data_IF_955215936756
#
_entry.id   IF_955215936756
#
_cell.length_a   1.000
_cell.length_b   1.000
_cell.length_c   1.000
_cell.angle_alpha   90.00
_cell.angle_beta   90.00
_cell.angle_gamma   90.00
#
_symmetry.space_group_name_H-M   'P 1'
#
loop_
_entity.id
_entity.type
_entity.pdbx_description
1 polymer ?
#
# COMPACT_ATOMS: atom_id res chain seq x y z
N UNK A 1 -17.53 57.26 79.52
CA UNK A 1 -16.14 58.06 77.82
C UNK A 1 -15.88 57.51 76.64
N UNK A 2 -16.75 57.70 75.71
CA UNK A 2 -16.09 57.94 74.42
C UNK A 2 -16.01 58.92 74.10
N UNK A 3 -15.14 59.26 72.59
CA UNK A 3 -14.57 58.66 71.34
C UNK A 3 -13.28 59.97 71.49
N UNK A 4 -12.64 59.41 69.95
CA UNK A 4 -12.59 59.21 68.44
C UNK A 4 -11.09 58.58 68.05
N UNK A 5 -11.09 57.78 67.10
CA UNK A 5 -11.66 58.34 65.63
C UNK A 5 -11.68 56.91 64.27
N UNK A 6 -12.30 57.32 63.48
CA UNK A 6 -12.33 56.06 62.33
C UNK A 6 -12.00 56.26 61.26
N UNK A 7 -11.10 55.42 60.20
CA UNK A 7 -10.93 55.71 58.94
C UNK A 7 -11.67 53.68 58.21
N UNK A 8 -12.18 53.61 57.53
CA UNK A 8 -13.26 54.62 56.45
C UNK A 8 -12.61 53.93 55.06
N UNK A 9 -13.58 52.78 54.99
CA UNK A 9 -13.04 52.41 53.40
C UNK A 9 -14.21 51.48 52.76
N UNK A 10 -15.11 51.75 51.65
CA UNK A 10 -16.35 51.74 50.88
C UNK A 10 -16.28 50.56 50.21
N UNK A 11 -17.74 50.08 50.23
CA UNK A 11 -18.33 49.17 49.69
C UNK A 11 -18.74 49.54 48.30
N UNK A 12 -18.43 48.95 47.29
CA UNK A 12 -19.39 49.02 45.38
C UNK A 12 -19.55 48.31 44.93
N UNK A 13 -20.80 47.97 45.17
CA UNK A 13 -21.87 46.93 44.50
C UNK A 13 -21.52 46.65 42.73
N UNK A 14 -21.53 46.24 41.85
CA UNK A 14 -22.10 45.73 40.81
C UNK A 14 -22.73 43.95 40.74
N UNK A 15 -23.98 44.94 40.42
CA UNK A 15 -24.95 43.19 40.21
C UNK A 15 -24.38 42.22 39.02
N UNK A 16 -25.00 41.16 39.07
CA UNK A 16 -24.74 40.18 37.84
C UNK A 16 -26.14 39.69 38.42
N UNK A 17 -27.03 39.99 37.05
CA UNK A 17 -28.36 39.72 36.42
C UNK A 17 -28.03 38.26 35.81
N UNK A 18 -29.10 37.41 35.95
CA UNK A 18 -29.67 35.78 35.64
C UNK A 18 -30.02 36.23 34.35
N UNK A 19 -29.75 35.26 32.97
CA UNK A 19 -30.44 34.43 32.37
C UNK A 19 -29.91 33.83 31.83
N UNK A 20 -30.89 32.67 32.31
CA UNK A 20 -31.15 30.79 31.75
C UNK A 20 -31.81 31.40 30.50
N UNK A 21 -31.12 30.41 29.47
CA UNK A 21 -31.36 30.68 28.02
C UNK A 21 -31.01 28.74 27.98
N UNK A 22 -32.61 27.93 28.00
CA UNK A 22 -32.82 26.83 27.69
C UNK A 22 -33.02 26.94 25.94
N UNK A 23 -31.63 25.96 25.75
CA UNK A 23 -31.73 24.97 24.69
C UNK A 23 -32.22 23.94 24.60
N UNK A 24 -33.06 23.62 24.20
CA UNK A 24 -33.68 21.95 24.14
C UNK A 24 -32.67 21.59 22.56
N UNK A 25 -31.68 20.58 22.66
CA UNK A 25 -31.11 19.74 21.32
C UNK A 25 -32.24 18.39 20.77
N UNK A 26 -32.89 18.98 19.87
CA UNK A 26 -33.54 17.62 19.40
C UNK A 26 -33.22 16.85 18.57
N UNK A 27 -32.93 15.33 19.08
CA UNK A 27 -32.83 14.11 19.02
C UNK A 27 -32.94 13.90 17.40
N UNK A 28 -32.38 14.21 16.24
CA UNK A 28 -32.11 14.18 15.03
C UNK A 28 -31.38 12.54 15.14
N UNK A 29 -31.66 11.74 15.36
CA UNK A 29 -31.46 10.37 15.12
C UNK A 29 -30.95 10.10 13.61
N UNK A 30 -29.58 10.18 13.19
CA UNK A 30 -29.08 10.02 12.01
C UNK A 30 -28.55 8.51 11.87
N UNK A 31 -29.40 7.81 11.21
CA UNK A 31 -28.56 6.11 11.10
C UNK A 31 -27.78 5.75 10.26
N UNK A 32 -26.64 6.12 10.72
CA UNK A 32 -25.58 5.71 8.98
C UNK A 32 -25.65 4.13 9.05
N UNK A 33 -25.89 4.27 7.57
CA UNK A 33 -25.89 3.44 6.83
C UNK A 33 -25.11 1.97 7.27
N UNK A 34 -26.01 0.72 8.05
CA UNK A 34 -24.83 -0.03 8.02
C UNK A 34 -24.17 -0.76 6.87
N UNK A 35 -22.63 -1.14 7.22
CA UNK A 35 -22.08 -1.21 6.47
C UNK A 35 -21.94 -2.59 5.37
N UNK A 36 -23.36 -3.38 5.71
CA UNK A 36 -23.65 -4.76 4.89
C UNK A 36 -23.82 -4.04 3.36
N UNK A 37 -24.27 -2.82 3.47
CA UNK A 37 -25.17 -2.36 2.37
C UNK A 37 -24.09 -1.75 1.10
N UNK A 38 -22.86 -1.61 1.71
CA UNK A 38 -21.63 -1.20 0.76
C UNK A 38 -20.74 -2.63 0.51
N UNK A 39 -21.10 -3.63 0.85
CA UNK A 39 -20.39 -5.01 0.66
C UNK A 39 -21.85 -5.40 -0.79
N UNK A 40 -22.88 -5.46 -0.73
CA UNK A 40 -24.06 -5.77 -1.47
C UNK A 40 -23.77 -4.75 -2.57
N UNK A 41 -23.13 -3.46 -2.83
CA UNK A 41 -23.54 -2.76 -3.94
C UNK A 41 -21.84 -2.92 -4.53
N UNK A 42 -20.96 -3.43 -3.68
CA UNK A 42 -19.67 -3.47 -4.78
C UNK A 42 -19.79 -4.77 -5.57
N UNK A 43 -20.75 -5.71 -5.39
CA UNK A 43 -20.78 -7.30 -6.52
C UNK A 43 -21.42 -6.79 -7.56
N UNK A 44 -22.51 -5.16 -7.52
CA UNK A 44 -23.04 -5.32 -9.08
C UNK A 44 -22.66 -3.56 -10.04
N UNK A 45 -21.58 -3.51 -8.94
CA UNK A 45 -20.96 -2.03 -10.06
C UNK A 45 -20.15 -2.40 -11.37
N UNK A 46 -20.19 -2.11 -12.45
CA UNK A 46 -19.32 -2.38 -13.54
C UNK A 46 -17.85 -1.84 -13.11
N UNK A 47 -16.76 -2.47 -13.92
CA UNK A 47 -15.35 -2.30 -14.20
C UNK A 47 -15.85 -0.99 -15.01
N UNK A 48 -14.76 -0.17 -13.94
CA UNK A 48 -14.24 0.83 -15.52
C UNK A 48 -13.98 0.94 -16.70
N UNK A 49 -14.15 1.04 -17.85
CA UNK A 49 -13.58 0.92 -19.41
C UNK A 49 -12.50 1.95 -19.23
N UNK A 50 -11.09 1.16 -19.87
CA UNK A 50 -10.21 2.08 -20.07
C UNK A 50 -9.62 2.10 -21.45
N UNK A 51 -9.02 3.10 -21.93
CA UNK A 51 -8.41 2.94 -23.53
C UNK A 51 -7.43 1.82 -23.78
N UNK A 52 -6.87 1.84 -24.64
CA UNK A 52 -6.05 0.80 -25.31
C UNK A 52 -5.02 1.52 -24.53
N UNK A 53 -3.92 0.99 -23.99
CA UNK A 53 -2.48 1.42 -24.07
C UNK A 53 -1.68 1.46 -25.37
N UNK A 54 -0.52 2.36 -25.40
CA UNK A 54 0.03 1.97 -26.91
C UNK A 54 1.33 0.48 -26.71
N UNK A 55 1.54 -0.12 -28.08
CA UNK A 55 2.44 -0.94 -27.82
C UNK A 55 3.38 -0.57 -27.33
N UNK A 56 4.50 -0.85 -26.35
CA UNK A 56 6.13 -0.49 -25.93
C UNK A 56 6.99 -2.00 -26.78
N UNK A 57 7.79 -1.65 -27.43
CA UNK A 57 8.52 -2.52 -27.83
C UNK A 57 9.86 -2.78 -27.14
N UNK A 58 11.13 -3.76 -27.28
CA UNK A 58 12.25 -3.70 -26.89
C UNK A 58 12.69 -2.99 -27.96
N UNK A 59 14.14 -2.26 -27.66
CA UNK A 59 15.54 -1.89 -28.10
C UNK A 59 16.28 -3.43 -28.72
N UNK A 60 16.97 -2.53 -29.58
CA UNK A 60 18.26 -4.16 -30.13
C UNK A 60 19.25 -4.25 -29.13
N UNK A 61 19.56 -3.60 -27.60
CA UNK A 61 20.89 -4.45 -26.44
C UNK A 61 19.53 -4.85 -25.48
N UNK A 62 18.23 -5.43 -25.97
CA UNK A 62 17.58 -6.05 -24.96
C UNK A 62 17.71 -7.45 -24.96
N UNK A 63 17.90 -8.07 -23.89
CA UNK A 63 17.70 -9.87 -24.11
C UNK A 63 16.31 -10.37 -24.86
N UNK A 64 17.02 -11.16 -25.66
CA UNK A 64 16.02 -11.92 -26.34
C UNK A 64 15.69 -12.94 -25.68
N UNK A 65 14.06 -13.29 -25.76
CA UNK A 65 13.51 -14.00 -24.82
C UNK A 65 13.06 -15.38 -25.85
N UNK A 66 13.57 -16.57 -24.94
CA UNK A 66 13.54 -17.94 -25.62
C UNK A 66 12.62 -18.55 -26.23
N UNK A 67 12.54 -18.48 -27.84
CA UNK A 67 11.57 -19.02 -28.48
C UNK A 67 11.19 -20.27 -28.65
N UNK A 68 10.38 -20.90 -27.47
CA UNK A 68 10.26 -22.38 -27.18
C UNK A 68 10.48 -23.49 -26.92
N UNK A 69 10.64 -24.17 -25.88
CA UNK A 69 10.31 -25.82 -26.13
C UNK A 69 9.60 -26.17 -24.76
N UNK A 70 8.27 -26.72 -24.31
CA UNK A 70 7.90 -27.03 -23.15
C UNK A 70 7.55 -25.75 -21.84
N UNK A 71 8.53 -25.08 -21.92
CA UNK A 71 8.77 -24.16 -20.51
C UNK A 71 7.23 -23.30 -20.52
N UNK A 72 7.23 -22.95 -19.15
CA UNK A 72 6.07 -22.36 -18.91
C UNK A 72 6.70 -20.81 -19.42
N UNK A 73 5.43 -19.95 -20.12
CA UNK A 73 6.39 -18.66 -20.49
C UNK A 73 6.97 -17.17 -19.21
N UNK A 74 6.87 -18.02 -18.25
CA UNK A 74 8.02 -17.20 -16.92
C UNK A 74 8.85 -17.62 -16.44
N UNK A 75 9.16 -18.88 -17.36
CA UNK A 75 10.61 -19.36 -16.72
C UNK A 75 12.14 -18.93 -17.46
N UNK A 76 11.79 -17.97 -18.35
CA UNK A 76 12.90 -17.27 -18.96
C UNK A 76 13.70 -16.56 -17.88
N UNK A 77 15.25 -17.01 -18.12
CA UNK A 77 15.99 -15.76 -16.57
C UNK A 77 16.24 -14.24 -17.77
N UNK A 78 15.97 -14.34 -18.62
CA UNK A 78 15.85 -12.55 -19.39
C UNK A 78 13.98 -11.66 -18.93
N UNK A 79 13.51 -12.62 -18.08
CA UNK A 79 12.72 -11.79 -17.44
C UNK A 79 12.35 -11.41 -16.19
N UNK A 80 12.00 -9.72 -16.55
CA UNK A 80 11.99 -9.52 -15.05
C UNK A 80 10.59 -9.36 -14.44
N UNK A 81 10.62 -10.65 -13.74
CA UNK A 81 9.05 -10.62 -12.55
C UNK A 81 8.24 -9.65 -11.50
N UNK A 82 7.80 -8.95 -11.80
CA UNK A 82 6.90 -8.43 -11.63
C UNK A 82 5.22 -8.48 -10.91
N UNK A 83 5.34 -8.52 -9.62
CA UNK A 83 3.72 -9.08 -8.71
C UNK A 83 3.03 -7.78 -8.11
N UNK A 84 1.64 -8.34 -8.32
CA UNK A 84 0.50 -6.90 -7.92
C UNK A 84 -0.68 -7.56 -7.45
N UNK A 85 -1.18 -7.01 -6.34
CA UNK A 85 -2.44 -7.13 -6.60
C UNK A 85 -3.17 -6.34 -7.47
N UNK A 86 -4.15 -6.61 -7.79
CA UNK A 86 -5.47 -6.62 -8.69
C UNK A 86 -6.90 -6.74 -8.19
N UNK A 87 -7.61 -5.63 -7.79
CA UNK A 87 -9.24 -5.40 -7.37
C UNK A 87 -9.82 -4.50 -7.95
N UNK A 88 -11.07 -4.54 -7.57
CA UNK A 88 -12.14 -3.38 -8.83
C UNK A 88 -11.72 -2.14 -7.87
N UNK A 89 -11.21 -2.01 -6.69
CA UNK A 89 -11.41 -0.40 -6.02
C UNK A 89 -10.54 -0.08 -6.91
N UNK A 90 -9.18 -0.71 -6.52
CA UNK A 90 -7.80 -0.02 -7.35
C UNK A 90 -7.74 -0.50 -8.69
N UNK A 91 -8.51 -0.85 -8.97
CA UNK A 91 -8.10 -1.27 -10.62
C UNK A 91 -7.47 0.09 -12.21
N UNK A 92 -7.80 1.06 -11.35
CA UNK A 92 -7.70 2.36 -11.85
C UNK A 92 -5.89 2.91 -11.87
N UNK A 93 -5.51 2.81 -10.46
CA UNK A 93 -4.20 2.57 -10.14
C UNK A 93 -3.15 1.16 -10.32
N UNK A 94 -3.95 0.32 -10.12
CA UNK A 94 -3.30 -0.72 -11.28
C UNK A 94 -2.49 -1.10 -12.95
N UNK A 95 -3.61 0.03 -13.41
CA UNK A 95 -3.69 -0.03 -14.51
C UNK A 95 -2.72 1.49 -15.06
N UNK A 96 -2.56 2.16 -14.28
CA UNK A 96 -1.73 3.29 -14.40
C UNK A 96 -0.15 3.05 -13.75
N UNK A 97 -0.20 1.88 -12.62
CA UNK A 97 1.38 1.33 -12.31
C UNK A 97 1.84 0.49 -13.33
N UNK A 98 1.35 -0.48 -14.44
CA UNK A 98 1.29 -1.14 -15.53
C UNK A 98 1.95 -0.36 -16.22
N UNK A 99 1.08 1.21 -17.12
CA UNK A 99 1.51 1.79 -17.65
C UNK A 99 2.63 2.24 -17.40
N UNK A 100 3.03 2.69 -16.04
CA UNK A 100 3.90 3.55 -15.93
C UNK A 100 5.30 2.72 -16.28
N UNK A 101 5.43 1.28 -15.44
CA UNK A 101 6.48 0.62 -15.96
C UNK A 101 6.86 0.01 -17.38
N UNK A 102 5.95 0.06 -18.04
CA UNK A 102 5.89 -0.24 -19.93
C UNK A 102 6.45 0.86 -20.23
N UNK A 103 5.94 2.39 -19.71
CA UNK A 103 6.38 3.54 -20.69
C UNK A 103 7.60 3.50 -20.11
N UNK A 104 8.14 3.49 -19.06
CA UNK A 104 9.76 3.51 -18.22
C UNK A 104 11.00 2.61 -18.26
N UNK A 105 10.49 1.13 -19.26
CA UNK A 105 11.11 0.45 -19.22
C UNK A 105 12.15 0.42 -20.31
N UNK A 106 13.56 -0.18 -20.21
CA UNK A 106 14.27 0.03 -21.70
C UNK A 106 13.91 -1.22 -22.21
N UNK A 107 13.27 -2.19 -21.70
CA UNK A 107 12.88 -3.87 -22.58
C UNK A 107 11.67 -4.02 -22.03
N UNK A 108 10.67 -3.32 -22.24
CA UNK A 108 9.01 -2.95 -21.76
C UNK A 108 8.86 -5.07 -22.08
N UNK A 109 9.12 -5.61 -23.45
CA UNK A 109 8.94 -6.59 -23.46
C UNK A 109 9.44 -7.87 -22.81
N UNK A 110 10.50 -8.01 -21.98
CA UNK A 110 10.89 -9.11 -21.17
C UNK A 110 9.97 -8.53 -19.39
N UNK A 111 9.20 -7.88 -19.69
CA UNK A 111 8.11 -7.69 -18.50
C UNK A 111 7.16 -8.74 -18.29
N UNK A 112 7.04 -9.43 -17.20
CA UNK A 112 6.01 -10.59 -16.71
C UNK A 112 5.51 -9.96 -15.82
N UNK A 113 4.12 -9.81 -16.01
CA UNK A 113 3.18 -9.59 -14.04
C UNK A 113 2.84 -10.21 -14.17
N UNK A 114 3.24 -10.64 -12.72
CA UNK A 114 2.22 -11.45 -12.08
C UNK A 114 1.03 -10.86 -11.14
N UNK A 115 -0.26 -10.97 -11.22
CA UNK A 115 -1.72 -10.52 -10.86
C UNK A 115 -2.30 -11.04 -10.23
N UNK A 116 -2.65 -10.88 -8.71
CA UNK A 116 -3.58 -11.34 -7.77
C UNK A 116 -4.70 -10.51 -7.48
N UNK A 117 -5.39 -11.44 -7.52
CA UNK A 117 -6.75 -11.26 -7.80
C UNK A 117 -7.94 -11.90 -6.94
N UNK A 118 -8.90 -11.33 -5.89
CA UNK A 118 -9.77 -12.74 -5.12
C UNK A 118 -11.04 -12.91 -5.56
N UNK A 119 -11.45 -11.96 -6.33
CA UNK A 119 -12.73 -11.49 -6.87
C UNK A 119 -12.79 -11.24 -7.94
N UNK A 120 -13.97 -11.70 -8.84
CA UNK A 120 -13.64 -10.78 -10.20
C UNK A 120 -12.69 -11.20 -11.61
N UNK A 121 -11.91 -11.88 -11.29
CA UNK A 121 -10.96 -12.43 -11.65
C UNK A 121 -11.03 -12.63 -13.14
N UNK A 122 -11.99 -13.03 -14.17
CA UNK A 122 -12.42 -13.38 -15.28
C UNK A 122 -12.99 -11.66 -15.73
N UNK A 123 -13.43 -11.09 -15.11
CA UNK A 123 -13.79 -9.62 -15.53
C UNK A 123 -12.56 -8.76 -15.51
N UNK A 124 -11.61 -9.04 -14.17
CA UNK A 124 -10.40 -8.22 -14.77
C UNK A 124 -9.45 -8.39 -15.48
N UNK A 125 -9.29 -10.04 -15.76
CA UNK A 125 -9.02 -10.41 -16.76
C UNK A 125 -9.24 -10.03 -18.36
N UNK A 126 -10.44 -9.85 -18.64
CA UNK A 126 -11.10 -8.62 -19.86
C UNK A 126 -10.44 -7.97 -19.84
N UNK A 127 -10.77 -6.69 -18.65
CA UNK A 127 -10.62 -5.50 -18.92
C UNK A 127 -8.83 -5.55 -19.25
N UNK A 128 -8.00 -6.11 -18.60
CA UNK A 128 -6.60 -6.27 -18.64
C UNK A 128 -6.05 -6.20 -20.17
N UNK A 129 -6.63 -7.48 -20.53
CA UNK A 129 -6.56 -7.51 -22.03
C UNK A 129 -6.87 -6.78 -22.98
N UNK A 130 -8.02 -5.96 -22.62
CA UNK A 130 -8.67 -5.27 -23.60
C UNK A 130 -7.70 -3.70 -23.34
N UNK A 131 -7.13 -3.38 -22.33
CA UNK A 131 -6.26 -2.27 -21.85
C UNK A 131 -5.13 -2.72 -22.56
N UNK A 132 -4.30 -3.64 -22.21
CA UNK A 132 -3.01 -4.17 -22.78
C UNK A 132 -3.37 -5.16 -24.14
N UNK A 133 -3.27 -5.07 -24.75
CA UNK A 133 -3.25 -6.40 -25.70
C UNK A 133 -1.99 -7.21 -25.84
N UNK A 134 -1.12 -6.55 -25.68
CA UNK A 134 0.34 -6.71 -25.86
C UNK A 134 0.74 -6.98 -24.10
N UNK A 135 -0.12 -7.04 -23.29
CA UNK A 135 0.64 -7.37 -21.56
C UNK A 135 1.29 -8.68 -21.73
N UNK A 136 2.28 -9.23 -21.63
CA UNK A 136 2.45 -10.61 -20.94
C UNK A 136 2.24 -11.02 -19.37
N UNK A 137 1.35 -11.21 -18.93
CA UNK A 137 1.24 -11.43 -17.62
C UNK A 137 0.02 -12.64 -17.11
N UNK A 138 0.20 -13.33 -15.78
CA UNK A 138 -0.66 -14.32 -15.15
C UNK A 138 -1.41 -13.83 -14.41
N UNK A 139 -2.61 -14.05 -13.99
CA UNK A 139 -3.49 -13.67 -12.95
C UNK A 139 -3.51 -15.39 -12.47
N UNK A 140 -3.50 -14.94 -11.08
CA UNK A 140 -3.71 -15.77 -10.00
C UNK A 140 -4.86 -15.34 -8.84
N UNK A 141 -5.23 -16.36 -8.62
CA UNK A 141 -6.66 -16.71 -8.05
C UNK A 141 -6.13 -16.41 -6.45
N UNK A 142 -6.31 -15.72 -5.57
CA UNK A 142 -5.95 -15.52 -4.51
C UNK A 142 -7.23 -15.81 -3.39
N UNK A 143 -7.37 -16.87 -2.66
CA UNK A 143 -8.22 -17.67 -1.80
C UNK A 143 -8.18 -16.33 -0.56
N UNK A 144 -9.15 -15.31 -0.38
CA UNK A 144 -8.90 -14.92 0.59
C UNK A 144 -9.46 -15.52 2.08
N UNK A 145 -9.76 -16.84 1.60
CA UNK A 145 -9.85 -17.64 3.58
C UNK A 145 -8.35 -18.35 3.98
N UNK A 146 -7.71 -18.47 3.17
CA UNK A 146 -6.50 -18.96 3.60
C UNK A 146 -5.84 -17.64 5.03
N UNK A 147 -6.14 -16.67 4.67
CA UNK A 147 -5.80 -15.58 5.33
C UNK A 147 -6.72 -14.83 6.51
N UNK A 148 -8.40 -15.50 6.31
CA UNK A 148 -9.23 -14.38 7.36
C UNK A 148 -9.09 -14.71 8.64
N UNK A 149 -9.06 -15.97 9.00
CA UNK A 149 -8.81 -16.10 10.02
C UNK A 149 -7.76 -15.47 11.04
N UNK A 150 -6.53 -15.38 10.21
CA UNK A 150 -5.17 -14.96 10.68
C UNK A 150 -5.09 -13.29 10.86
N UNK A 151 -6.31 -12.49 10.03
CA UNK A 151 -6.45 -11.38 10.32
C UNK A 151 -6.65 -10.08 11.28
N UNK A 152 -6.10 -9.92 12.36
CA UNK A 152 -6.78 -9.19 13.50
C UNK A 152 -7.40 -8.11 12.92
N UNK A 153 -8.58 -7.45 13.22
CA UNK A 153 -9.17 -6.07 13.37
C UNK A 153 -8.31 -5.03 13.61
N UNK A 154 -7.62 -4.29 12.52
CA UNK A 154 -6.74 -3.06 12.67
C UNK A 154 -7.80 -1.84 12.37
N UNK A 155 -6.78 -0.78 13.29
CA UNK A 155 -7.25 0.71 13.65
C UNK A 155 -8.59 1.08 11.94
N UNK A 156 -7.79 0.60 11.11
CA UNK A 156 -8.94 0.91 9.53
C UNK A 156 -9.26 -0.82 9.15
N UNK A 157 -10.92 -0.37 8.83
CA UNK A 157 -11.62 -1.87 8.23
C UNK A 157 -10.55 -1.85 6.72
N UNK A 158 -10.27 -0.93 6.12
CA UNK A 158 -9.51 -1.20 5.01
C UNK A 158 -8.30 -1.68 4.95
N UNK A 159 -7.38 -1.89 5.81
CA UNK A 159 -6.46 -2.59 6.39
C UNK A 159 -6.80 -4.04 6.51
N UNK A 160 -7.72 -4.45 6.92
CA UNK A 160 -8.54 -5.92 7.24
C UNK A 160 -8.44 -6.81 5.50
N UNK A 161 -8.69 -6.22 4.83
CA UNK A 161 -8.57 -6.67 3.60
C UNK A 161 -7.98 -7.42 3.06
N UNK A 162 -8.43 -8.95 3.08
CA UNK A 162 -7.34 -10.61 2.51
C UNK A 162 -6.42 -10.11 1.45
N UNK A 163 -6.55 -9.38 0.78
CA UNK A 163 -5.49 -9.30 -0.39
C UNK A 163 -4.74 -8.02 -0.15
N UNK A 164 -4.51 -7.31 0.88
CA UNK A 164 -3.62 -6.35 1.55
C UNK A 164 -2.75 -7.40 1.92
N UNK A 165 -2.57 -8.86 2.12
CA UNK A 165 -2.01 -10.17 2.83
C UNK A 165 -1.51 -11.28 2.15
N UNK A 166 -1.87 -10.69 0.53
CA UNK A 166 -1.69 -11.64 -0.15
C UNK A 166 0.09 -11.54 -0.86
N UNK A 167 0.60 -10.72 -0.76
CA UNK A 167 2.24 -10.44 -0.95
C UNK A 167 3.04 -11.12 0.62
N UNK A 168 2.28 -11.98 1.18
CA UNK A 168 3.10 -13.27 2.62
C UNK A 168 2.64 -14.22 1.94
N UNK A 169 1.88 -14.33 0.49
CA UNK A 169 1.63 -15.82 -0.26
C UNK A 169 2.63 -16.02 -1.61
N UNK A 170 3.07 -14.92 -1.73
CA UNK A 170 3.77 -14.91 -2.85
C UNK A 170 4.52 -16.10 -3.42
N UNK A 171 5.54 -16.04 -2.75
CA UNK A 171 6.06 -18.00 -2.42
C UNK A 171 5.07 -19.25 -2.55
N UNK A 172 4.30 -19.19 -2.33
CA UNK A 172 3.26 -20.17 -2.50
C UNK A 172 2.48 -19.97 -3.77
N UNK A 173 1.80 -18.69 -4.06
CA UNK A 173 0.79 -18.82 -5.02
C UNK A 173 1.98 -18.88 -6.40
N UNK A 174 2.54 -18.56 -6.86
CA UNK A 174 3.95 -18.62 -7.80
C UNK A 174 4.54 -19.57 -7.99
N UNK A 175 4.69 -20.08 -9.78
CA UNK A 175 5.73 -21.30 -9.42
C UNK A 175 6.71 -21.06 -9.03
N UNK A 176 7.19 -22.42 -8.68
CA UNK A 176 8.81 -23.05 -8.09
C UNK A 176 9.73 -21.93 -9.35
N UNK A 177 9.49 -22.28 -10.61
CA UNK A 177 9.96 -21.58 -11.64
C UNK A 177 10.83 -19.79 -11.88
N UNK A 178 9.67 -19.47 -10.82
CA UNK A 178 9.78 -17.57 -10.71
C UNK A 178 10.62 -17.96 -9.02
N UNK A 179 12.09 -17.34 -9.24
CA UNK A 179 12.93 -17.51 -8.00
C UNK A 179 13.15 -15.83 -7.77
N UNK A 180 12.64 -14.88 -8.13
CA UNK A 180 12.58 -13.50 -7.99
C UNK A 180 11.29 -12.92 -8.49
N UNK A 181 11.42 -11.69 -7.50
CA UNK A 181 10.16 -10.76 -7.94
C UNK A 181 10.66 -9.52 -7.68
N UNK A 182 9.30 -8.55 -8.55
CA UNK A 182 9.45 -7.12 -7.88
C UNK A 182 8.08 -7.16 -7.23
N UNK A 183 7.71 -6.70 -5.79
CA UNK A 183 6.28 -6.19 -5.98
C UNK A 183 5.91 -4.98 -5.94
N UNK A 184 5.48 -4.63 -6.28
CA UNK A 184 4.79 -3.24 -6.05
C UNK A 184 2.96 -3.12 -6.10
N UNK A 185 3.17 -1.93 -4.91
CA UNK A 185 1.02 -2.41 -4.53
C UNK A 185 0.46 -1.06 -6.00
N UNK A 186 -1.16 -1.01 -5.68
CA UNK A 186 -1.66 -0.93 -6.89
C UNK A 186 -1.77 0.75 -6.80
N UNK A 187 -0.80 1.54 -6.05
CA UNK A 187 -1.29 3.27 -5.98
C UNK A 187 0.18 3.79 -6.33
N UNK A 188 0.85 3.24 -6.99
CA UNK A 188 2.19 4.32 -7.30
C UNK A 188 2.18 4.13 -8.82
N UNK A 189 3.63 5.13 -8.82
CA UNK A 189 3.84 5.09 -10.58
C UNK A 189 5.25 5.03 -10.86
N UNK A 190 5.61 4.31 -11.69
CA UNK A 190 7.34 3.95 -11.83
C UNK A 190 7.65 5.64 -13.06
N UNK A 191 8.97 5.70 -13.14
CA UNK A 191 9.32 7.37 -13.70
C UNK A 191 10.67 7.03 -14.12
N UNK A 192 11.26 5.50 -13.90
CA UNK A 192 12.75 5.31 -14.58
C UNK A 192 12.56 3.44 -14.64
N UNK A 193 13.99 3.36 -15.22
CA UNK A 193 13.85 1.64 -15.90
C UNK A 193 13.68 0.97 -14.14
N UNK A 194 12.48 -0.09 -14.69
CA UNK A 194 12.41 -1.58 -12.87
C UNK A 194 13.81 -1.92 -13.40
N UNK A 195 14.24 -2.45 -14.65
CA UNK A 195 15.28 -3.11 -14.44
C UNK A 195 16.51 -2.64 -13.47
N UNK A 196 16.77 -1.83 -13.28
CA UNK A 196 17.65 -1.00 -12.05
C UNK A 196 17.31 -1.28 -10.89
N UNK A 197 16.01 -1.71 -10.15
CA UNK A 197 15.57 -2.12 -9.39
C UNK A 197 15.62 -3.91 -9.24
N UNK A 198 15.39 -4.22 -10.40
CA UNK A 198 15.20 -6.09 -10.40
C UNK A 198 16.89 -6.28 -10.41
N UNK A 199 17.81 -5.23 -10.68
CA UNK A 199 19.30 -5.75 -11.14
C UNK A 199 19.80 -5.70 -9.22
N UNK A 200 19.30 -4.93 -8.27
CA UNK A 200 19.69 -4.88 -6.97
C UNK A 200 20.53 -6.35 -6.32
N UNK A 201 21.76 -6.25 -5.95
CA UNK A 201 21.94 -7.60 -5.37
C UNK A 201 21.42 -7.19 -4.05
N UNK A 202 20.85 -8.36 -3.48
CA UNK A 202 20.12 -9.35 -2.77
C UNK A 202 21.08 -9.69 -1.38
N UNK A 203 22.42 -9.92 -1.84
CA UNK A 203 23.46 -10.45 -1.10
C UNK A 203 22.81 -11.70 -0.02
N UNK A 204 23.07 -11.65 0.95
CA UNK A 204 22.35 -13.21 1.93
C UNK A 204 20.98 -12.71 2.33
N UNK A 205 20.45 -11.39 1.72
CA UNK A 205 19.00 -11.03 2.36
C UNK A 205 18.49 -11.76 1.39
N UNK A 206 16.74 -12.04 2.15
CA UNK A 206 15.61 -12.36 1.32
C UNK A 206 15.04 -11.01 0.62
N UNK A 207 14.80 -10.09 0.83
CA UNK A 207 14.52 -8.94 0.31
C UNK A 207 15.05 -7.47 0.36
N UNK A 208 14.86 -6.51 -0.28
CA UNK A 208 15.16 -5.03 -0.55
C UNK A 208 13.96 -4.40 -0.43
N UNK A 209 14.09 -3.33 0.25
CA UNK A 209 13.36 -2.29 0.34
C UNK A 209 13.76 -1.34 0.81
N UNK A 210 13.82 0.14 0.65
CA UNK A 210 13.82 1.46 1.03
C UNK A 210 13.99 1.13 2.58
N UNK A 211 14.75 1.62 3.29
CA UNK A 211 14.69 2.16 4.66
C UNK A 211 14.56 3.35 5.46
N UNK A 212 13.64 3.82 6.24
CA UNK A 212 13.89 4.72 6.55
C UNK A 212 13.99 5.18 7.96
N UNK A 213 15.04 4.75 8.75
CA UNK A 213 15.71 4.95 9.75
C UNK A 213 15.60 6.09 10.66
N UNK A 214 15.08 7.03 10.48
CA UNK A 214 14.58 8.33 11.06
C UNK A 214 13.18 8.13 11.43
N UNK A 215 12.38 7.11 10.71
CA UNK A 215 11.12 6.85 11.12
C UNK A 215 11.39 6.29 12.90
N UNK A 216 9.95 6.99 13.37
CA UNK A 216 10.04 6.49 14.98
C UNK A 216 9.15 4.79 15.17
N UNK A 217 10.12 3.91 14.69
CA UNK A 217 10.02 2.56 14.97
C UNK A 217 9.12 2.32 15.84
N UNK A 218 9.71 2.88 17.14
CA UNK A 218 8.36 2.49 18.10
C UNK A 218 7.02 2.35 17.60
N UNK A 219 6.26 3.60 17.02
CA UNK A 219 4.94 3.70 16.91
C UNK A 219 4.18 2.59 15.80
N UNK A 220 4.98 1.51 15.39
CA UNK A 220 4.67 0.88 15.10
C UNK A 220 3.97 -0.69 15.47
N UNK A 221 4.21 -0.59 16.95
CA UNK A 221 3.82 -1.97 17.88
C UNK A 221 3.03 -0.85 19.06
N UNK A 222 2.63 -1.83 20.03
CA UNK A 222 1.88 -1.32 20.80
C UNK A 222 2.21 -0.97 22.00
N UNK A 223 2.50 -0.58 23.33
CA UNK A 223 3.01 -0.08 24.65
C UNK A 223 3.30 -1.98 24.90
N UNK A 224 2.14 -2.64 25.00
CA UNK A 224 1.91 -3.88 25.25
C UNK A 224 3.20 -4.84 24.76
N UNK A 225 3.67 -4.45 23.29
CA UNK A 225 4.46 -5.35 22.55
C UNK A 225 6.07 -4.94 23.61
N UNK A 226 6.33 -3.79 23.78
CA UNK A 226 7.34 -3.16 24.05
C UNK A 226 7.67 -3.32 25.66
N UNK A 227 6.37 -3.77 26.81
CA UNK A 227 6.68 -4.05 27.95
C UNK A 227 6.41 -5.67 28.19
N UNK A 228 7.05 -6.19 26.88
CA UNK A 228 7.12 -7.64 26.88
C UNK A 228 8.16 -8.15 26.42
N UNK A 229 9.41 -8.51 27.16
CA UNK A 229 10.90 -8.99 27.06
C UNK A 229 10.96 -9.91 26.25
N UNK A 230 10.50 -11.11 26.10
CA UNK A 230 10.16 -12.15 25.11
C UNK A 230 9.65 -11.65 23.66
N UNK A 231 8.78 -10.91 23.74
CA UNK A 231 8.78 -10.01 22.08
C UNK A 231 9.83 -9.59 21.62
N UNK A 232 10.14 -8.56 22.51
CA UNK A 232 11.42 -7.77 22.15
C UNK A 232 12.31 -8.08 21.32
N UNK A 233 12.02 -9.32 21.95
CA UNK A 233 14.39 -10.26 22.20
C UNK A 233 13.94 -10.07 20.29
N UNK A 234 13.30 -9.93 19.70
CA UNK A 234 13.02 -10.32 18.13
C UNK A 234 13.92 -9.38 17.78
N UNK A 235 14.37 -7.91 18.63
CA UNK A 235 14.82 -7.46 17.76
C UNK A 235 15.99 -7.24 18.55
N UNK A 236 16.60 -7.51 19.15
CA UNK A 236 17.76 -7.62 20.29
C UNK A 236 18.83 -8.48 19.39
N UNK A 237 18.90 -9.82 19.05
CA UNK A 237 19.27 -10.35 18.16
C UNK A 237 19.87 -10.13 17.05
N UNK A 238 19.48 -8.81 16.16
CA UNK A 238 20.12 -8.82 14.61
C UNK A 238 20.98 -8.13 15.06
N UNK A 239 21.78 -8.01 13.81
CA UNK A 239 23.00 -7.73 13.45
C UNK A 239 22.92 -5.83 13.11
N UNK A 240 22.13 -5.61 12.46
CA UNK A 240 21.51 -4.37 12.07
C UNK A 240 20.16 -3.54 13.14
N UNK A 241 20.50 -2.67 13.14
CA UNK A 241 19.16 -1.43 13.58
C UNK A 241 18.08 -1.90 13.02
N UNK A 242 16.80 -2.89 13.34
CA UNK A 242 15.64 -2.07 13.25
C UNK A 242 15.06 -0.63 12.63
N UNK A 243 14.60 -0.50 11.32
CA UNK A 243 14.39 0.51 10.78
C UNK A 243 12.90 -0.07 10.59
N UNK A 244 12.09 1.06 10.25
CA UNK A 244 11.28 0.95 9.47
C UNK A 244 10.96 0.90 7.64
N UNK A 245 10.60 -0.14 7.00
CA UNK A 245 10.67 0.12 5.54
C UNK A 245 9.01 -0.15 5.01
N UNK A 246 8.85 0.66 3.87
CA UNK A 246 7.30 0.64 3.45
C UNK A 246 7.30 -1.03 2.53
N UNK A 247 6.36 -1.23 2.83
CA UNK A 247 6.40 -2.69 2.03
C UNK A 247 5.76 -2.62 0.66
N UNK A 248 5.24 -1.50 0.39
CA UNK A 248 4.62 -1.64 -1.52
C UNK A 248 5.31 -1.66 -2.58
N UNK A 249 7.22 -1.42 -2.37
CA UNK A 249 7.84 -1.94 -3.01
C UNK A 249 8.85 -2.51 -2.69
N UNK A 250 9.05 -3.80 -2.89
CA UNK A 250 9.90 -4.94 -2.57
C UNK A 250 10.69 -5.43 -3.70
N UNK A 251 11.76 -5.91 -3.40
CA UNK A 251 12.87 -7.25 -4.00
C UNK A 251 12.88 -8.16 -3.70
N UNK A 252 12.09 -9.43 -3.96
CA UNK A 252 12.24 -10.24 -2.72
C UNK A 252 12.83 -11.83 -3.86
N UNK A 253 13.31 -12.35 -3.17
CA UNK A 253 14.13 -13.60 -3.25
C UNK A 253 13.04 -14.56 -3.11
N UNK A 254 12.59 -15.27 -3.92
CA UNK A 254 11.41 -16.50 -3.49
C UNK A 254 11.88 -17.56 -2.91
N UNK A 255 12.71 -17.93 -4.26
CA UNK A 255 13.76 -19.10 -3.84
C UNK A 255 14.43 -19.11 -1.93
N UNK A 256 15.01 -18.30 -1.51
CA UNK A 256 15.19 -17.81 0.26
C UNK A 256 13.83 -18.19 0.96
N UNK A 257 13.09 -17.04 -0.01
CA UNK A 257 11.38 -17.22 0.80
C UNK A 257 11.03 -18.28 1.14
N UNK A 258 11.07 -19.04 0.30
CA UNK A 258 10.64 -20.40 0.56
C UNK A 258 11.27 -21.36 1.43
N UNK A 259 12.26 -21.44 1.08
CA UNK A 259 13.39 -22.66 1.78
C UNK A 259 13.27 -21.74 3.33
N UNK A 260 13.49 -20.72 3.44
CA UNK A 260 13.60 -20.21 4.65
C UNK A 260 11.87 -20.44 5.95
N UNK A 261 11.13 -20.53 4.83
CA UNK A 261 9.73 -20.94 5.66
C UNK A 261 9.08 -19.65 5.65
N UNK A 262 9.39 -18.63 5.32
CA UNK A 262 8.90 -16.92 5.33
C UNK A 262 7.58 -16.55 5.60
N UNK A 263 6.54 -17.55 4.65
CA UNK A 263 5.35 -17.53 5.00
C UNK A 263 4.83 -18.03 6.18
N UNK A 264 5.39 -19.03 6.63
CA UNK A 264 4.60 -19.71 8.13
C UNK A 264 5.15 -18.59 9.54
N UNK A 265 6.67 -17.78 9.13
CA UNK A 265 7.13 -16.82 10.41
C UNK A 265 6.37 -15.50 10.57
N UNK A 266 5.88 -15.16 9.13
CA UNK A 266 4.55 -13.87 9.10
C UNK A 266 3.62 -14.54 10.04
N UNK A 267 3.11 -15.78 9.20
CA UNK A 267 1.94 -16.38 10.42
C UNK A 267 2.25 -16.39 11.40
N UNK A 268 2.84 -16.56 11.69
CA UNK A 268 2.75 -16.67 13.35
C UNK A 268 2.78 -15.28 14.31
N UNK A 269 3.47 -14.50 13.87
CA UNK A 269 3.30 -13.06 14.19
C UNK A 269 1.89 -12.84 14.20
N UNK A 270 1.30 -13.15 12.88
CA UNK A 270 -0.54 -12.64 12.53
C UNK A 270 -1.42 -13.62 13.73
N UNK A 271 -0.71 -14.42 14.41
CA UNK A 271 -1.10 -15.26 15.61
C UNK A 271 -1.04 -14.86 16.96
N UNK A 272 0.25 -14.59 16.67
CA UNK A 272 0.84 -13.55 18.24
C UNK A 272 -0.56 -12.29 18.27
N UNK A 273 -0.66 -11.98 17.30
CA UNK A 273 -1.43 -10.37 17.12
C UNK A 273 -2.47 -10.66 17.76
N UNK A 274 -3.28 -11.83 17.32
CA UNK A 274 -4.74 -12.18 17.24
C UNK A 274 -4.75 -12.26 18.90
N UNK A 275 -4.31 -12.85 19.71
CA UNK A 275 -3.89 -13.37 20.98
C UNK A 275 -3.60 -11.71 22.21
N UNK A 276 -2.52 -10.77 21.37
CA UNK A 276 -2.23 -9.65 22.33
C UNK A 276 -2.35 -8.50 21.63
N UNK A 277 -2.54 -8.42 20.40
CA UNK A 277 -2.99 -7.02 20.29
C UNK A 277 -1.53 -6.22 20.02
N UNK A 278 -0.31 -6.88 19.58
CA UNK A 278 1.04 -6.36 19.59
C UNK A 278 1.61 -5.35 18.76
N UNK A 279 -0.03 -4.61 17.71
CA UNK A 279 0.45 -3.47 16.78
C UNK A 279 -1.26 -3.44 16.02
N UNK A 280 -1.46 -2.14 15.96
CA UNK A 280 -2.28 -1.32 14.89
C UNK A 280 -2.94 -1.09 13.79
N UNK A 281 -1.83 -1.62 13.14
CA UNK A 281 -2.04 -1.43 11.29
C UNK A 281 -2.34 -3.15 10.71
N UNK A 282 -2.03 -2.92 9.31
CA UNK A 282 -2.59 -4.10 8.84
C UNK A 282 -1.33 -5.03 8.71
N UNK A 283 -1.37 -5.30 7.02
CA UNK A 283 -0.06 -6.45 7.12
C UNK A 283 1.14 -5.86 7.08
N UNK A 284 1.25 -4.91 7.58
CA UNK A 284 2.99 -4.03 7.72
C UNK A 284 4.21 -4.78 8.86
N UNK A 285 3.35 -4.84 10.33
CA UNK A 285 3.77 -5.20 10.97
C UNK A 285 4.42 -6.30 11.63
N UNK A 286 3.67 -7.72 11.07
CA UNK A 286 4.17 -8.63 10.39
C UNK A 286 6.40 -8.89 9.55
N UNK A 287 5.56 -8.06 8.72
CA UNK A 287 6.49 -8.04 8.04
C UNK A 287 8.38 -7.58 8.69
N UNK A 288 7.63 -6.02 9.43
CA UNK A 288 9.28 -5.41 10.30
C UNK A 288 9.70 -6.91 11.35
N UNK A 289 8.85 -6.84 12.17
CA UNK A 289 8.53 -8.44 12.60
C UNK A 289 9.51 -9.82 12.73
N UNK A 290 9.79 -10.13 11.18
CA UNK A 290 10.43 -10.35 10.52
C UNK A 290 11.38 -9.99 9.58
N UNK A 291 11.84 -9.32 9.55
CA UNK A 291 12.58 -8.32 8.00
C UNK A 291 13.77 -7.31 8.78
N UNK A 292 12.86 -5.96 9.76
CA UNK A 292 13.21 -5.04 9.92
C UNK A 292 15.07 -5.20 10.41
N UNK A 293 16.21 -4.69 10.00
CA UNK A 293 17.35 -4.89 9.88
C UNK A 293 18.05 -6.33 9.38
N UNK A 294 16.85 -6.43 8.59
CA UNK A 294 17.48 -8.12 7.97
C UNK A 294 17.09 -7.64 6.44
N UNK A 295 16.56 -6.48 5.43
CA UNK A 295 16.95 -5.99 4.50
C UNK A 295 18.03 -5.81 3.78
N UNK A 296 17.94 -6.20 2.42
CA UNK A 296 19.12 -5.10 1.84
C UNK A 296 18.26 -3.84 1.29
N UNK A 297 19.09 -2.72 1.71
CA UNK A 297 18.86 -1.23 1.87
C UNK A 297 18.54 -1.09 0.43
N UNK A 298 17.77 -0.72 0.46
CA UNK A 298 18.21 0.22 -1.44
C UNK A 298 17.39 2.07 -1.33
N UNK A 299 17.59 2.76 -2.46
CA UNK A 299 17.83 4.30 -2.32
C UNK A 299 16.31 4.62 -2.25
N UNK A 300 16.18 5.45 -1.48
CA UNK A 300 15.14 6.37 -1.38
C UNK A 300 14.25 7.06 -2.07
N UNK A 301 14.60 7.06 -3.72
CA UNK A 301 14.15 7.28 -4.84
C UNK A 301 13.35 6.17 -5.61
N UNK A 302 13.11 4.73 -5.19
CA UNK A 302 12.29 3.43 -5.35
C UNK A 302 10.99 3.39 -4.90
N UNK A 303 10.66 5.00 -3.37
CA UNK A 303 9.88 5.05 -3.12
C UNK A 303 9.49 6.36 -2.13
N UNK A 304 9.34 7.20 -3.09
CA UNK A 304 8.45 8.15 -2.65
C UNK A 304 7.10 8.25 -2.17
N UNK A 305 7.21 7.30 -0.67
CA UNK A 305 5.82 7.02 -0.11
C UNK A 305 5.18 8.28 0.46
N UNK A 306 4.05 7.81 1.15
CA UNK A 306 3.01 9.11 1.54
C UNK A 306 1.96 9.94 1.03
N UNK A 307 2.34 9.93 -0.18
CA UNK A 307 1.68 10.89 -0.57
C UNK A 307 0.37 10.90 -1.32
N UNK A 308 -0.13 9.77 -0.39
CA UNK A 308 -1.82 10.07 -0.38
C UNK A 308 -2.24 10.41 1.02
N UNK A 309 -1.07 11.59 1.38
CA UNK A 309 -1.41 12.25 2.46
C UNK A 309 -1.53 12.00 3.92
N UNK A 310 -1.52 13.32 4.87
CA UNK A 310 -1.68 12.54 5.85
C UNK A 310 -2.75 11.94 6.49
N UNK A 311 -3.02 10.91 7.96
CA UNK A 311 -4.09 10.27 7.43
C UNK A 311 -5.22 10.76 8.69
N UNK A 312 -4.71 11.95 9.43
CA UNK A 312 -5.31 13.16 9.97
C UNK A 312 -6.00 14.04 9.51
N UNK A 313 -5.14 14.77 8.69
CA UNK A 313 -5.95 15.95 8.14
C UNK A 313 -5.78 16.24 6.38
N UNK A 314 -5.66 14.95 5.90
CA UNK A 314 -5.81 14.89 4.28
C UNK A 314 -4.79 15.86 4.01
N UNK A 315 -3.68 16.37 4.55
CA UNK A 315 -2.74 17.02 3.85
C UNK A 315 -1.89 16.80 3.15
N UNK A 316 -1.75 17.21 1.86
CA UNK A 316 -0.70 16.38 1.12
C UNK A 316 0.67 16.54 1.23
N UNK A 317 1.65 16.42 0.68
CA UNK A 317 2.81 15.81 1.24
C UNK A 317 3.27 15.60 0.06
N UNK A 318 4.82 16.52 0.20
CA UNK A 318 6.36 16.94 -0.66
C UNK A 318 7.10 15.89 -0.76
N UNK A 319 7.70 15.24 -1.30
CA UNK A 319 8.86 14.68 -1.91
C UNK A 319 9.89 14.23 -1.04
N UNK A 320 10.48 13.11 -0.46
CA UNK A 320 11.62 12.90 0.12
C UNK A 320 13.00 13.73 -0.89
N UNK A 321 13.50 14.02 -0.18
CA UNK A 321 14.79 14.86 -0.94
C UNK A 321 15.53 13.52 -1.57
N UNK A 322 15.80 14.09 -3.02
CA UNK A 322 17.29 12.95 -3.45
C UNK A 322 16.57 13.02 -5.04
N UNK A 323 16.73 12.14 -5.86
CA UNK A 323 15.87 12.11 -6.93
C UNK A 323 14.82 10.61 -6.79
N UNK A 324 14.16 11.04 -7.75
CA UNK A 324 12.73 9.97 -8.08
C UNK A 324 12.94 8.81 -8.84
N UNK A 325 12.41 7.77 -8.79
CA UNK A 325 12.11 6.72 -9.69
C UNK A 325 10.64 6.00 -9.35
N UNK A 326 10.36 6.78 -8.66
CA UNK A 326 8.74 5.71 -7.64
C UNK A 326 8.21 6.40 -6.93
N UNK A 327 6.86 7.09 -7.58
CA UNK A 327 5.96 7.84 -6.39
C UNK A 327 4.64 6.72 -6.31
N UNK A 328 4.76 7.16 -4.98
CA UNK A 328 3.71 6.31 -3.95
C UNK A 328 2.62 7.05 -3.22
N UNK A 329 1.26 6.41 -3.51
CA UNK A 329 0.16 7.59 -3.12
C UNK A 329 -0.11 6.56 -2.12
N UNK A 330 0.79 5.83 -1.05
CA UNK A 330 0.24 5.11 0.05
C UNK A 330 -0.43 6.28 0.86
N UNK A 331 -1.41 5.34 2.07
CA UNK A 331 -2.19 7.17 2.62
C UNK A 331 -3.53 6.49 1.93
N UNK A 332 -4.30 7.50 2.38
CA UNK A 332 -5.66 7.34 2.55
C UNK A 332 -6.18 8.08 0.82
N UNK A 333 -5.63 8.76 0.80
CA UNK A 333 -5.66 10.05 -0.74
C UNK A 333 -5.32 9.10 -1.73
N UNK A 334 -6.32 8.70 -2.84
CA UNK A 334 -5.57 8.38 -3.74
C UNK A 334 -6.09 9.05 -5.22
N UNK A 335 -4.97 9.45 -6.01
CA UNK A 335 -4.85 10.44 -7.16
C UNK A 335 -6.07 10.66 -8.00
N UNK A 336 -6.66 9.67 -8.62
CA UNK A 336 -7.69 9.29 -9.72
C UNK A 336 -8.63 10.16 -8.28
N UNK A 337 -9.09 9.89 -7.46
CA UNK A 337 -10.14 10.33 -6.33
C UNK A 337 -9.95 11.60 -6.16
N UNK A 338 -8.61 12.11 -6.07
CA UNK A 338 -8.83 13.86 -5.98
C UNK A 338 -8.85 14.37 -7.25
N UNK A 339 -8.49 13.86 -8.41
CA UNK A 339 -8.09 14.39 -9.78
C UNK A 339 -10.15 14.84 -9.54
N UNK A 340 -10.29 13.69 -9.56
CA UNK A 340 -12.22 13.04 -9.89
C UNK A 340 -13.00 14.10 -9.24
N UNK A 341 -12.61 14.57 -7.36
CA UNK A 341 -13.23 15.64 -6.78
C UNK A 341 -12.65 17.09 -7.40
N UNK A 342 -11.77 17.18 -8.29
CA UNK A 342 -11.85 18.75 -8.37
C UNK A 342 -10.56 18.86 -7.37
N UNK A 343 -9.92 18.40 -6.29
CA UNK A 343 -9.07 18.67 -5.05
C UNK A 343 -7.94 18.22 -5.61
N UNK A 344 -7.16 18.28 -6.61
CA UNK A 344 -5.53 17.51 -6.70
C UNK A 344 -4.79 17.99 -5.75
N UNK A 345 -4.04 17.21 -4.98
CA UNK A 345 -2.38 17.69 -4.78
C UNK A 345 -1.87 18.17 -5.35
N UNK A 346 -0.89 18.71 -5.29
CA UNK A 346 0.39 19.47 -6.59
C UNK A 346 1.09 17.79 -7.23
N UNK A 347 1.24 16.86 -6.50
CA UNK A 347 1.76 15.76 -7.02
C UNK A 347 0.96 14.52 -7.75
N UNK A 348 -0.62 14.77 -7.68
CA UNK A 348 -1.41 14.46 -8.28
C UNK A 348 -1.28 14.22 -9.94
N UNK A 349 -0.80 15.22 -10.02
CA UNK A 349 -0.76 16.10 -11.59
C UNK A 349 0.12 14.84 -11.72
N UNK A 350 1.59 14.51 -11.86
CA UNK A 350 2.32 13.52 -12.13
C UNK A 350 1.83 12.03 -12.19
N UNK A 351 0.46 11.81 -11.86
CA UNK A 351 0.13 10.50 -11.87
C UNK A 351 -0.85 10.95 -13.02
N UNK A 352 -1.81 11.81 -13.39
CA UNK A 352 -2.68 11.73 -14.76
C UNK A 352 -2.32 11.40 -15.93
N UNK A 353 -0.84 11.51 -16.30
CA UNK A 353 -0.28 11.01 -17.88
C UNK A 353 -0.54 9.30 -17.94
N UNK A 354 -0.60 9.00 -16.93
CA UNK A 354 -0.97 7.20 -16.83
C UNK A 354 -2.13 6.74 -16.42
N UNK A 355 -2.96 7.77 -16.59
CA UNK A 355 -4.61 7.75 -16.20
C UNK A 355 -4.91 6.99 -17.82
N UNK A 356 -5.96 5.79 -17.81
CA UNK A 356 -6.16 5.59 -19.13
C UNK A 356 -7.89 5.20 -19.22
N UNK A 357 -8.21 5.25 -18.00
CA UNK A 357 -9.81 5.90 -18.03
C UNK A 357 -10.32 6.47 -18.96
N UNK A 358 -11.43 5.64 -19.52
CA UNK A 358 -12.82 6.34 -20.37
C UNK A 358 -13.77 6.88 -19.69
N UNK A 359 -13.54 7.99 -19.52
CA UNK A 359 -14.03 9.18 -18.59
C UNK A 359 -15.30 9.28 -20.17
N UNK A 360 -16.63 8.20 -19.86
CA UNK A 360 -17.77 8.93 -19.79
C UNK A 360 -18.44 9.97 -20.33
N UNK A 361 -18.63 10.64 -21.30
CA UNK A 361 -18.81 12.47 -21.52
C UNK A 361 -19.63 12.49 -20.85
N UNK A 362 -20.28 12.57 -19.86
CA UNK A 362 -20.84 13.37 -19.13
C UNK A 362 -20.15 14.95 -18.48
N UNK A 363 -21.06 15.95 -19.25
CA UNK A 363 -20.42 17.36 -19.14
C UNK A 363 -19.72 17.88 -20.13
N UNK A 364 -20.67 17.77 -21.13
CA UNK A 364 -20.58 18.77 -22.56
C UNK A 364 -22.07 19.54 -22.59
N UNK A 365 -22.27 19.99 -21.96
CA UNK A 365 -23.52 21.21 -21.83
C UNK A 365 -23.42 22.16 -20.71
#
# INVERSE_FOLDING_TARGET
>A
MAPPRRLGRTTTWFLFFSLAALLAATDAATASPKSDTLHRASRQRELPVFHEAPAFRNGRECPRIREETNAAPSDDPALIHITMTLDATYLRGSVAGILSVLRHASCPENLFFHLLASHRADDLRRTLVATFPYLSFRLYKFDPRSVRDKISLSVRRALDQPLNYARIYLADLLPPSVPRVVYLDSDLVVVDDIAKLWAIDLDNQVLAAPEYCHANFTKYFTDAFWADPELTKTFKDRSNKACYFNTGVMVIDLSKWREGGYTQRLESWMEVQKGKRIYELGSLPPFLLVFAGKVRAVEHRWNQHGLGGDNLKGLCRDLHPGPVSLLHWSGKGKPWLRLDSGRPCPLDSLWAPYDLVRVWPFLAD
#
